data_IF_924459675051
#
_entry.id   IF_924459675051
#
_cell.length_a   1.000
_cell.length_b   1.000
_cell.length_c   1.000
_cell.angle_alpha   90.00
_cell.angle_beta   90.00
_cell.angle_gamma   90.00
#
_symmetry.space_group_name_H-M   'P 1'
#
loop_
_entity.id
_entity.type
_entity.pdbx_description
1 polymer ?
#
# COMPACT_ATOMS: atom_id res chain seq x y z
N UNK A 1 -6.47 11.79 -6.82
CA UNK A 1 -5.49 10.88 -5.95
C UNK A 1 -4.53 12.19 -5.24
N UNK A 2 -4.70 11.91 -3.69
CA UNK A 2 -3.78 12.76 -2.98
C UNK A 2 -2.30 12.84 -3.61
N UNK A 3 -2.01 13.32 -3.99
CA UNK A 3 -0.28 13.10 -4.23
C UNK A 3 0.40 13.49 -3.15
N UNK A 4 0.20 14.12 -2.21
CA UNK A 4 1.18 13.64 -0.74
C UNK A 4 1.08 12.41 -0.16
N UNK A 5 0.21 12.28 -0.19
CA UNK A 5 -0.43 10.56 0.53
C UNK A 5 1.18 9.81 -0.19
N UNK A 6 0.59 9.78 -1.31
CA UNK A 6 1.50 9.04 -1.98
C UNK A 6 2.77 9.13 -2.14
N UNK A 7 3.56 9.92 -2.35
CA UNK A 7 4.50 10.48 -1.64
C UNK A 7 5.36 10.05 -0.31
N UNK A 8 4.82 10.49 0.42
CA UNK A 8 4.84 10.09 1.94
C UNK A 8 5.01 8.66 2.21
N UNK A 9 4.01 7.41 1.09
CA UNK A 9 3.91 5.94 1.29
C UNK A 9 5.10 5.89 0.36
N UNK A 10 5.38 6.46 -0.88
CA UNK A 10 7.03 6.08 -1.26
C UNK A 10 8.04 6.51 -0.49
N UNK A 11 7.75 6.72 0.51
CA UNK A 11 9.47 7.82 1.27
C UNK A 11 9.67 6.41 2.53
N UNK A 12 8.72 6.42 3.20
CA UNK A 12 8.33 4.90 3.94
C UNK A 12 8.92 3.81 3.30
N UNK A 13 8.37 3.38 1.78
CA UNK A 13 9.16 2.27 1.42
C UNK A 13 10.45 2.33 0.86
N UNK A 14 10.98 3.36 1.25
CA UNK A 14 12.31 4.26 0.54
C UNK A 14 12.98 3.65 1.68
N UNK A 15 12.60 4.10 3.25
CA UNK A 15 13.14 3.45 4.15
C UNK A 15 13.28 2.54 4.68
N UNK A 16 12.26 1.83 4.94
CA UNK A 16 11.98 0.53 5.18
C UNK A 16 13.23 -0.35 4.33
N UNK A 17 13.04 -0.56 3.27
CA UNK A 17 14.08 -1.40 1.95
C UNK A 17 15.40 -0.94 2.08
N UNK A 18 15.96 0.39 2.50
CA UNK A 18 17.22 0.70 2.45
C UNK A 18 17.38 1.92 4.13
N UNK A 19 17.07 2.02 4.71
CA UNK A 19 17.22 2.38 6.09
C UNK A 19 17.49 3.74 6.07
N UNK A 20 17.01 4.42 4.71
CA UNK A 20 16.65 6.08 4.48
C UNK A 20 15.77 6.29 3.79
N UNK A 21 15.56 7.64 5.19
CA UNK A 21 14.39 8.52 3.48
C UNK A 21 14.88 9.04 2.61
N UNK A 22 14.32 9.75 1.28
CA UNK A 22 14.44 10.35 0.39
C UNK A 22 14.87 11.60 0.76
N UNK A 23 16.00 12.14 -0.02
CA UNK A 23 16.14 13.48 0.21
C UNK A 23 15.77 14.55 -0.40
N UNK A 24 15.74 15.68 -0.08
CA UNK A 24 14.85 17.18 -0.09
C UNK A 24 14.68 16.68 -1.89
N UNK A 25 15.78 16.76 -2.67
CA UNK A 25 16.11 16.68 -4.39
C UNK A 25 15.28 15.60 -4.69
N UNK A 26 15.58 14.63 -4.37
CA UNK A 26 15.01 13.39 -4.48
C UNK A 26 13.10 13.27 -4.28
N UNK A 27 12.57 14.03 -3.41
CA UNK A 27 11.03 14.19 -3.05
C UNK A 27 10.98 15.20 -3.96
N UNK A 28 11.35 16.06 -4.65
CA UNK A 28 11.05 17.26 -5.24
C UNK A 28 11.71 16.56 -6.81
N UNK A 29 12.15 15.73 -7.02
CA UNK A 29 11.45 14.64 -8.26
C UNK A 29 10.33 13.93 -8.46
N UNK A 30 10.16 13.64 -7.66
CA UNK A 30 8.68 12.76 -7.57
C UNK A 30 7.76 13.46 -7.24
N UNK A 31 7.44 14.81 -7.00
CA UNK A 31 6.67 15.91 -6.77
C UNK A 31 6.34 16.51 -8.27
N UNK A 32 7.36 16.89 -8.47
CA UNK A 32 8.02 17.64 -9.91
C UNK A 32 7.17 16.64 -11.44
N UNK A 33 7.94 15.16 -11.30
CA UNK A 33 7.12 14.29 -11.81
C UNK A 33 5.88 14.15 -12.15
N UNK A 34 5.32 14.06 -11.18
CA UNK A 34 3.63 13.82 -10.28
C UNK A 34 2.97 15.23 -11.00
N UNK A 35 3.68 16.87 -11.09
CA UNK A 35 3.26 17.72 -11.77
C UNK A 35 3.36 17.52 -12.94
N UNK A 36 4.16 16.62 -14.00
CA UNK A 36 4.75 16.81 -15.45
C UNK A 36 5.51 17.86 -15.31
N UNK A 37 6.04 18.34 -14.52
CA UNK A 37 7.54 19.35 -14.69
C UNK A 37 8.35 18.49 -15.34
N UNK A 38 9.46 19.57 -16.25
CA UNK A 38 10.64 19.06 -16.47
C UNK A 38 11.92 19.22 -15.71
N UNK A 39 12.63 18.12 -15.55
CA UNK A 39 13.83 18.13 -14.70
C UNK A 39 14.28 19.59 -14.81
N UNK A 40 14.13 20.60 -16.10
CA UNK A 40 15.03 21.88 -16.25
C UNK A 40 14.18 22.73 -14.76
N UNK A 41 12.76 22.67 -14.69
CA UNK A 41 11.89 23.19 -13.90
C UNK A 41 12.58 23.14 -12.26
N UNK A 42 12.68 22.01 -12.05
CA UNK A 42 13.11 21.01 -10.66
C UNK A 42 13.94 21.54 -10.31
N UNK A 43 15.17 21.71 -11.25
CA UNK A 43 16.67 21.80 -11.18
C UNK A 43 16.59 23.57 -10.47
N UNK A 44 15.74 24.63 -11.56
CA UNK A 44 15.18 26.12 -10.98
C UNK A 44 15.22 26.32 -9.77
N UNK A 45 14.11 24.97 -9.32
CA UNK A 45 13.29 24.74 -8.00
C UNK A 45 14.62 25.02 -6.94
N UNK A 46 15.07 23.88 -7.05
CA UNK A 46 15.63 23.27 -6.44
C UNK A 46 17.50 24.22 -6.28
N UNK A 47 17.32 25.42 -6.98
CA UNK A 47 18.59 25.72 -7.39
C UNK A 47 19.95 25.19 -7.33
N UNK A 48 19.83 24.05 -8.45
CA UNK A 48 20.65 23.41 -8.79
C UNK A 48 20.99 23.17 -10.36
N UNK A 49 21.74 22.51 -10.65
CA UNK A 49 22.09 22.33 -12.50
C UNK A 49 21.25 21.12 -12.80
N UNK A 50 20.51 21.23 -14.25
CA UNK A 50 20.18 20.26 -15.05
C UNK A 50 20.48 18.76 -14.64
N UNK A 51 22.04 18.51 -15.02
CA UNK A 51 22.34 17.43 -14.62
C UNK A 51 22.63 17.15 -13.37
N UNK A 52 22.83 17.59 -12.65
CA UNK A 52 22.42 17.30 -11.20
C UNK A 52 20.88 16.74 -10.97
N UNK A 53 19.59 16.89 -10.74
CA UNK A 53 18.50 16.14 -11.11
C UNK A 53 18.42 15.59 -11.95
N UNK A 54 18.90 15.08 -13.27
CA UNK A 54 19.19 14.22 -13.76
C UNK A 54 19.94 12.72 -13.06
N UNK A 55 21.07 12.96 -12.38
CA UNK A 55 21.96 12.00 -12.25
C UNK A 55 21.67 11.30 -10.93
N UNK A 56 20.63 12.53 -9.95
CA UNK A 56 19.79 12.10 -8.64
C UNK A 56 18.60 11.54 -9.43
N UNK A 57 18.17 11.70 -10.22
CA UNK A 57 16.84 11.10 -10.81
C UNK A 57 17.62 9.40 -11.12
N UNK A 58 18.28 9.30 -11.78
CA UNK A 58 19.16 8.16 -12.32
C UNK A 58 19.13 7.36 -10.80
N UNK A 59 19.76 7.62 -9.62
CA UNK A 59 19.96 6.77 -8.66
C UNK A 59 18.08 6.40 -8.24
N UNK A 60 17.37 7.74 -8.23
CA UNK A 60 15.91 7.31 -7.85
C UNK A 60 15.35 6.30 -8.26
N UNK A 61 15.22 6.51 -9.87
CA UNK A 61 14.82 5.25 -10.40
C UNK A 61 14.91 4.09 -10.54
N UNK A 62 16.77 4.18 -9.95
CA UNK A 62 17.14 2.47 -9.71
C UNK A 62 16.56 1.73 -8.46
N UNK A 63 16.49 2.87 -7.59
CA UNK A 63 16.26 2.28 -5.92
C UNK A 63 14.60 2.27 -6.01
N UNK A 64 13.29 2.84 -6.92
CA UNK A 64 12.36 2.49 -6.76
C UNK A 64 11.64 1.65 -7.19
N UNK A 65 12.96 1.37 -8.51
CA UNK A 65 12.13 -0.13 -9.74
C UNK A 65 13.28 -1.44 -8.83
N UNK A 66 13.95 -1.26 -8.08
CA UNK A 66 14.23 -2.39 -6.56
C UNK A 66 13.18 -2.77 -6.16
N UNK A 67 12.56 -1.93 -5.68
CA UNK A 67 11.58 -1.46 -4.32
C UNK A 67 10.20 -2.24 -5.07
N UNK A 68 9.85 -1.88 -6.44
CA UNK A 68 8.68 -1.84 -7.25
C UNK A 68 8.66 -3.35 -7.78
N UNK A 69 9.76 -3.97 -8.01
CA UNK A 69 10.26 -5.27 -8.69
C UNK A 69 9.72 -5.14 -10.23
N UNK A 70 9.91 -3.63 -10.81
CA UNK A 70 9.42 -3.39 -12.26
C UNK A 70 10.64 -1.97 -12.63
N UNK A 71 10.71 -1.79 -13.61
CA UNK A 71 11.85 -0.78 -14.22
C UNK A 71 11.02 0.36 -14.62
N UNK A 72 11.35 1.13 -13.43
CA UNK A 72 10.97 2.64 -13.14
C UNK A 72 11.65 3.64 -13.93
N UNK A 73 11.31 4.84 -14.43
CA UNK A 73 11.35 5.95 -15.13
C UNK A 73 10.64 6.97 -14.94
N UNK A 74 11.24 8.00 -15.36
CA UNK A 74 10.15 9.06 -15.23
C UNK A 74 8.76 8.80 -16.20
N UNK A 75 9.07 8.35 -16.96
CA UNK A 75 7.73 8.58 -18.08
C UNK A 75 6.77 7.20 -17.55
N UNK A 76 7.08 6.27 -16.49
CA UNK A 76 6.15 5.48 -16.54
C UNK A 76 5.81 5.05 -14.96
N UNK A 77 6.35 6.34 -14.34
CA UNK A 77 6.60 6.62 -12.75
C UNK A 77 4.86 6.76 -12.50
N UNK A 78 3.98 7.82 -13.19
CA UNK A 78 2.73 8.10 -12.67
C UNK A 78 1.90 6.85 -13.02
N UNK A 79 1.89 6.07 -14.17
CA UNK A 79 0.97 5.01 -14.37
C UNK A 79 1.29 3.62 -13.82
N UNK A 80 2.57 3.69 -13.44
CA UNK A 80 2.89 2.75 -12.32
C UNK A 80 1.77 2.64 -10.89
N UNK A 81 2.23 4.28 -10.53
CA UNK A 81 1.52 4.67 -9.31
C UNK A 81 0.16 4.63 -9.26
N UNK A 82 -0.58 4.87 -10.19
CA UNK A 82 -1.74 4.98 -10.38
C UNK A 82 -2.42 3.51 -10.65
N UNK A 83 -1.98 2.55 -11.11
CA UNK A 83 -2.10 1.33 -11.18
C UNK A 83 -1.87 0.41 -10.30
N UNK A 84 -0.49 0.66 -8.97
CA UNK A 84 -0.24 -0.22 -7.98
C UNK A 84 -1.63 0.72 -7.41
N UNK A 85 -2.06 1.45 -7.28
CA UNK A 85 -3.16 1.96 -6.05
C UNK A 85 -3.06 2.81 -4.89
N UNK A 86 -2.27 3.19 -5.45
CA UNK A 86 -1.19 4.42 -3.49
C UNK A 86 -1.94 5.34 -2.83
N UNK A 87 -3.33 5.28 -3.59
CA UNK A 87 -4.33 6.17 -2.76
C UNK A 87 -5.52 5.40 -2.53
N UNK A 88 -5.22 3.71 -2.06
CA UNK A 88 -5.79 3.18 -1.48
C UNK A 88 -5.16 2.40 -0.13
N UNK A 89 -5.15 2.77 1.36
CA UNK A 89 -4.68 2.09 1.71
C UNK A 89 -5.16 0.91 2.73
N UNK A 90 -6.17 0.27 1.89
CA UNK A 90 -6.63 -1.20 1.82
C UNK A 90 -5.97 -1.87 1.62
N UNK A 91 -5.00 -1.62 0.14
CA UNK A 91 -4.69 -2.93 -0.62
C UNK A 91 -3.09 -2.81 -0.06
N UNK A 92 -2.42 -4.21 0.48
CA UNK A 92 -1.23 -4.39 0.13
C UNK A 92 -0.36 -4.63 -0.73
N UNK A 93 0.04 -3.27 -1.58
CA UNK A 93 0.64 -3.97 -2.67
C UNK A 93 2.22 -3.40 -2.77
N UNK A 94 2.87 -3.82 -1.70
CA UNK A 94 4.17 -3.72 -2.04
C UNK A 94 5.02 -4.90 -0.77
N UNK A 95 4.36 -5.92 -1.57
CA UNK A 95 5.82 -7.52 -1.15
C UNK A 95 6.72 -7.32 -2.93
N UNK A 96 8.02 -7.12 -2.25
CA UNK A 96 8.81 -7.61 -4.05
C UNK A 96 8.05 -8.63 -4.25
N UNK A 97 8.06 -8.88 -5.81
CA UNK A 97 7.69 -9.75 -7.00
C UNK A 97 8.71 -10.62 -6.90
N UNK A 98 8.91 -11.76 -6.46
CA UNK A 98 9.72 -12.42 -7.48
C UNK A 98 9.25 -12.91 -8.77
N UNK A 99 9.66 -12.64 -9.67
CA UNK A 99 9.10 -13.16 -11.24
C UNK A 99 9.33 -14.39 -11.08
N UNK A 100 8.21 -15.33 -11.06
CA UNK A 100 8.20 -16.55 -11.16
C UNK A 100 6.38 -16.58 -10.90
N UNK A 101 5.16 -16.67 -11.75
CA UNK A 101 3.70 -17.11 -11.68
C UNK A 101 2.98 -16.59 -10.87
N UNK A 102 3.18 -14.93 -11.61
CA UNK A 102 2.26 -13.81 -10.73
C UNK A 102 0.30 -14.48 -11.14
N UNK A 103 -0.27 -14.42 -10.27
CA UNK A 103 -1.79 -14.40 -9.73
C UNK A 103 -2.32 -12.90 -8.86
N UNK A 104 -2.68 -12.14 -9.33
CA UNK A 104 -3.83 -11.55 -8.29
C UNK A 104 -4.37 -10.33 -8.96
N UNK A 105 -5.80 -10.22 -8.84
CA UNK A 105 -6.42 -10.95 -7.37
C UNK A 105 -7.89 -11.10 -8.45
N UNK A 106 -8.94 -11.69 -8.11
CA UNK A 106 -9.94 -11.31 -6.41
C UNK A 106 -10.59 -12.32 -6.45
N UNK A 107 -10.84 -13.26 -5.34
CA UNK A 107 -12.45 -13.53 -4.80
C UNK A 107 -12.16 -12.70 -3.18
N UNK A 108 -13.63 -11.62 -3.40
CA UNK A 108 -14.15 -11.24 -2.52
C UNK A 108 -14.98 -11.41 -2.89
N UNK A 109 -16.15 -12.27 -2.18
CA UNK A 109 -17.25 -12.49 -2.06
C UNK A 109 -18.29 -11.45 -1.54
N UNK A 110 -18.82 -11.09 -2.41
CA UNK A 110 -20.29 -10.72 -1.69
C UNK A 110 -21.85 -11.24 -2.82
N UNK A 111 -22.29 -12.40 -2.44
CA UNK A 111 -23.62 -12.59 -3.09
C UNK A 111 -24.32 -11.76 -3.28
N UNK A 112 -25.52 -11.77 -3.72
CA UNK A 112 -26.49 -12.26 -4.49
C UNK A 112 -26.58 -12.76 -5.85
N UNK A 113 -26.99 -13.78 -6.58
CA UNK A 113 -27.94 -14.18 -7.48
C UNK A 113 -28.13 -13.30 -8.67
N UNK A 114 -28.56 -13.50 -9.89
CA UNK A 114 -29.31 -14.49 -10.46
C UNK A 114 -28.58 -15.36 -11.88
N UNK A 115 -29.58 -16.17 -12.25
CA UNK A 115 -28.90 -17.79 -12.23
C UNK A 115 -28.73 -17.52 -13.96
N UNK A 116 -28.01 -18.39 -14.65
CA UNK A 116 -28.59 -19.32 -15.75
C UNK A 116 -27.27 -19.34 -16.89
N UNK A 117 -26.60 -21.09 -16.51
CA UNK A 117 -25.93 -22.02 -17.52
C UNK A 117 -25.31 -21.56 -18.43
N UNK A 118 -23.94 -22.53 -18.51
CA UNK A 118 -23.59 -23.59 -19.10
C UNK A 118 -21.97 -23.58 -19.36
N UNK A 119 -21.34 -24.90 -19.30
CA UNK A 119 -20.36 -25.59 -20.14
C UNK A 119 -18.77 -25.49 -19.35
N UNK A 120 -18.34 -26.62 -18.91
CA UNK A 120 -17.31 -27.46 -19.11
C UNK A 120 -16.02 -26.69 -18.27
N UNK A 121 -15.04 -27.35 -17.63
CA UNK A 121 -14.83 -28.76 -17.62
C UNK A 121 -13.52 -29.22 -16.68
N UNK A 122 -13.70 -29.98 -15.40
CA UNK A 122 -11.99 -30.38 -14.67
C UNK A 122 -10.95 -29.59 -14.76
N UNK A 123 -10.29 -29.50 -13.42
CA UNK A 123 -9.78 -31.12 -12.52
C UNK A 123 -9.00 -30.88 -11.13
N UNK A 124 -9.94 -31.42 -10.09
CA UNK A 124 -8.78 -32.35 -9.02
C UNK A 124 -7.68 -31.57 -8.55
N UNK A 125 -8.13 -31.28 -7.58
CA UNK A 125 -7.36 -32.06 -5.84
C UNK A 125 -5.67 -31.46 -5.55
N UNK A 126 -5.37 -30.81 -4.81
CA UNK A 126 -5.24 -31.33 -3.31
C UNK A 126 -5.17 -30.07 -2.57
N UNK A 127 -5.95 -29.97 -1.22
CA UNK A 127 -5.82 -29.64 -0.08
C UNK A 127 -4.55 -30.17 1.40
N UNK A 128 -3.79 -28.95 1.67
CA UNK A 128 -2.46 -29.40 2.65
C UNK A 128 -2.50 -28.13 3.15
N UNK A 129 -3.31 -27.13 3.97
CA UNK A 129 -3.14 -27.75 5.21
C UNK A 129 -2.07 -26.62 6.11
N UNK A 130 -1.71 -25.63 7.10
CA UNK A 130 -1.35 -24.95 8.08
C UNK A 130 -0.09 -24.26 8.19
N UNK A 131 -0.37 -23.10 8.11
CA UNK A 131 1.05 -22.16 9.00
C UNK A 131 0.03 -21.12 9.46
N UNK A 132 -1.04 -21.25 11.06
CA UNK A 132 -1.28 -19.95 11.63
C UNK A 132 0.24 -19.75 12.46
N UNK A 133 0.45 -19.04 13.77
CA UNK A 133 -0.69 -17.30 14.10
C UNK A 133 0.46 -16.25 14.62
N UNK A 134 0.75 -15.58 13.49
CA UNK A 134 1.31 -14.17 13.64
C UNK A 134 0.71 -13.21 13.74
N UNK A 135 0.38 -13.27 12.38
CA UNK A 135 -0.17 -11.87 11.95
C UNK A 135 -1.66 -11.41 12.44
N UNK A 136 -2.41 -12.38 13.08
CA UNK A 136 -3.80 -12.06 13.73
C UNK A 136 -3.37 -11.94 15.20
N UNK A 137 -2.55 -11.94 15.81
CA UNK A 137 -1.89 -11.60 16.78
C UNK A 137 -1.58 -9.82 17.30
N UNK A 138 -0.91 -9.56 16.14
CA UNK A 138 -0.33 -8.21 15.96
C UNK A 138 -1.80 -7.06 15.64
N UNK A 139 -2.70 -7.95 14.70
CA UNK A 139 -3.57 -6.75 14.33
C UNK A 139 -4.93 -6.66 15.21
N UNK A 140 -5.21 -7.98 16.45
CA UNK A 140 -6.03 -7.80 17.76
C UNK A 140 -5.33 -7.00 18.54
N UNK A 141 -3.77 -7.09 18.90
CA UNK A 141 -3.42 -6.30 20.00
C UNK A 141 -3.44 -4.61 20.09
N UNK A 142 -3.41 -4.58 18.23
CA UNK A 142 -3.55 -2.92 18.13
C UNK A 142 -4.88 -2.44 18.31
N UNK A 143 -5.99 -3.56 17.46
CA UNK A 143 -7.64 -3.49 17.92
C UNK A 143 -8.06 -2.71 19.30
N UNK A 144 -7.50 -3.87 20.31
CA UNK A 144 -7.64 -3.59 21.67
C UNK A 144 -6.83 -2.52 22.20
N UNK A 145 -5.88 -2.06 22.18
CA UNK A 145 -5.18 -0.52 22.27
C UNK A 145 -6.51 0.58 22.12
N UNK A 146 -7.22 0.10 20.39
CA UNK A 146 -7.60 1.38 20.33
C UNK A 146 -9.38 1.38 21.35
N UNK A 147 -9.82 0.51 21.73
CA UNK A 147 -11.00 0.13 22.02
C UNK A 147 -10.53 0.74 23.97
N UNK A 148 -9.59 0.39 24.11
CA UNK A 148 -9.07 1.08 24.86
C UNK A 148 -9.36 2.75 25.37
N UNK A 149 -8.67 3.16 24.39
CA UNK A 149 -8.86 4.50 24.05
C UNK A 149 -10.60 5.56 23.95
N UNK A 150 -10.92 4.87 22.93
CA UNK A 150 -12.02 5.08 22.58
C UNK A 150 -13.20 4.34 24.11
N UNK A 151 -13.30 3.98 24.64
CA UNK A 151 -13.76 3.86 26.50
C UNK A 151 -13.63 4.98 27.29
N UNK A 152 -12.52 5.87 27.21
CA UNK A 152 -11.99 6.69 27.92
C UNK A 152 -12.45 7.88 27.14
N UNK A 153 -12.93 7.68 26.16
CA UNK A 153 -13.70 9.39 24.88
C UNK A 153 -14.86 9.00 25.31
N UNK A 154 -15.68 7.83 25.93
CA UNK A 154 -16.98 7.53 26.35
C UNK A 154 -18.00 7.11 25.72
N UNK A 155 -17.60 6.43 24.38
CA UNK A 155 -18.00 5.57 22.96
C UNK A 155 -18.84 4.25 23.65
N UNK A 156 -20.08 4.00 23.05
CA UNK A 156 -20.92 2.81 23.72
C UNK A 156 -20.12 1.49 22.90
N UNK A 157 -20.66 0.33 23.80
CA UNK A 157 -20.09 -0.88 22.87
C UNK A 157 -20.22 -1.39 21.49
N UNK A 158 -21.84 -0.80 21.10
CA UNK A 158 -22.23 -1.11 19.74
C UNK A 158 -21.63 -0.17 18.65
N UNK A 159 -20.64 1.33 19.40
CA UNK A 159 -20.29 2.08 18.31
C UNK A 159 -18.81 1.83 18.15
N UNK A 160 -18.32 0.97 19.17
CA UNK A 160 -17.08 0.67 19.02
C UNK A 160 -16.76 -0.08 18.16
N UNK A 161 -17.75 -1.52 18.39
CA UNK A 161 -18.07 -2.89 17.95
C UNK A 161 -17.91 -2.89 16.41
N UNK A 162 -19.14 -1.20 16.16
CA UNK A 162 -19.01 -1.16 14.61
C UNK A 162 -18.14 -0.60 13.76
N UNK A 163 -17.22 0.38 14.67
CA UNK A 163 -16.24 1.22 13.97
C UNK A 163 -15.13 0.34 13.85
N UNK A 164 -14.83 -0.79 14.70
CA UNK A 164 -13.88 -1.53 14.53
C UNK A 164 -13.73 -2.99 13.64
N UNK A 165 -15.22 -3.32 13.49
CA UNK A 165 -15.02 -4.80 12.92
C UNK A 165 -15.23 -5.44 13.61
N UNK A 166 -15.38 -5.71 15.42
CA UNK A 166 -15.36 -6.44 16.20
C UNK A 166 -16.44 -7.04 16.63
N UNK A 167 -16.49 -8.41 17.05
CA UNK A 167 -17.87 -8.70 17.80
C UNK A 167 -18.36 -8.13 19.01
N UNK A 168 -19.76 -7.36 18.82
CA UNK A 168 -20.10 -6.93 20.24
C UNK A 168 -19.74 -7.51 21.80
N UNK A 169 -20.13 -9.01 21.92
CA UNK A 169 -19.71 -9.89 22.60
C UNK A 169 -18.33 -9.75 23.08
N UNK A 170 -17.11 -9.52 22.44
CA UNK A 170 -15.69 -9.40 22.67
C UNK A 170 -15.72 -8.05 23.56
N UNK A 171 -16.26 -6.88 22.61
CA UNK A 171 -16.16 -5.76 23.32
C UNK A 171 -16.80 -5.31 24.43
N UNK A 172 -18.01 -5.95 24.37
CA UNK A 172 -18.54 -5.77 25.79
C UNK A 172 -17.99 -6.72 27.13
N UNK A 173 -16.94 -7.61 26.61
CA UNK A 173 -16.43 -8.06 27.90
C UNK A 173 -15.26 -7.78 28.21
N UNK A 174 -14.51 -6.36 27.07
CA UNK A 174 -13.65 -5.71 27.48
C UNK A 174 -14.10 -4.05 28.11
N UNK A 175 -15.43 -4.18 28.39
CA UNK A 175 -15.73 -2.81 29.07
C UNK A 175 -16.57 -3.11 30.46
N UNK A 176 -16.72 -4.25 30.96
CA UNK A 176 -17.15 -4.50 32.21
C UNK A 176 -15.78 -4.69 33.21
#
# INVERSE_FOLDING_TARGET
>A
MDWQTVLNSIDELVFQQTGKHLNNLQMGILKGVLNNEKYREIAEKYKCSNGHVKDEGYELWQVLSEIFGEKLNKSNFIATVERLGFANYHSRLFNPVQIGNLNLCSNSETAELENSNAANTQSNYKKTTSCQPIVENVLYATKLNTVSKLIKLGLTAEQIAEALDLPLNEVQQLME
#
